data_IF_803095156075
#
_entry.id   IF_803095156075
#
_cell.length_a   1.000
_cell.length_b   1.000
_cell.length_c   1.000
_cell.angle_alpha   90.00
_cell.angle_beta   90.00
_cell.angle_gamma   90.00
#
_symmetry.space_group_name_H-M   'P 1'
#
loop_
_entity.id
_entity.type
_entity.pdbx_description
1 polymer ?
#
# COMPACT_ATOMS: atom_id res chain seq x y z
N UNK A 1 -4.20 14.16 -4.64
CA UNK A 1 -2.99 13.53 -4.31
C UNK A 1 -3.28 13.63 -2.76
N UNK A 2 -3.51 14.46 -2.18
CA UNK A 2 -2.81 14.11 -0.23
C UNK A 2 -3.78 12.71 -0.19
N UNK A 3 -5.20 12.89 -0.16
CA UNK A 3 -5.33 11.34 0.22
C UNK A 3 -4.85 10.47 -0.45
N UNK A 4 -4.23 9.97 -1.21
CA UNK A 4 -3.35 8.95 -2.01
C UNK A 4 -2.30 8.89 -1.53
N UNK A 5 -1.88 9.95 -1.16
CA UNK A 5 -0.28 9.84 0.08
C UNK A 5 -0.57 9.31 1.34
N UNK A 6 -1.70 10.23 1.86
CA UNK A 6 -2.31 9.07 3.51
C UNK A 6 -2.82 8.03 3.05
N UNK A 7 -3.32 7.66 2.19
CA UNK A 7 -3.66 5.96 1.79
C UNK A 7 -2.43 5.16 1.96
N UNK A 8 -2.05 5.61 0.70
CA UNK A 8 -0.71 4.44 1.16
C UNK A 8 0.24 4.55 2.38
N UNK A 9 0.63 6.00 3.31
CA UNK A 9 1.22 5.96 4.76
C UNK A 9 0.55 4.89 5.59
N UNK A 10 -0.83 4.69 5.40
CA UNK A 10 -1.61 4.52 6.35
C UNK A 10 -1.26 2.38 6.26
N UNK A 11 -1.33 2.05 5.22
CA UNK A 11 -0.71 0.61 4.50
C UNK A 11 1.01 0.81 4.82
N UNK A 12 1.50 1.51 5.00
CA UNK A 12 3.42 1.21 5.66
C UNK A 12 3.13 1.34 7.11
N UNK A 13 2.44 2.19 8.00
CA UNK A 13 2.52 2.53 9.16
C UNK A 13 1.95 1.32 9.63
N UNK A 14 0.72 0.38 9.15
CA UNK A 14 0.22 -0.92 9.28
C UNK A 14 1.70 -1.89 9.65
N UNK A 15 1.92 -2.04 8.28
CA UNK A 15 3.27 -3.09 8.07
C UNK A 15 4.31 -2.87 8.70
N UNK A 16 4.57 -1.78 9.26
CA UNK A 16 5.81 -1.36 10.14
C UNK A 16 5.74 -1.50 11.17
N UNK A 17 4.50 -1.55 11.88
CA UNK A 17 3.84 -1.88 12.95
C UNK A 17 4.06 -3.44 13.17
N UNK A 18 3.69 -4.16 12.83
CA UNK A 18 3.32 -5.55 12.79
C UNK A 18 5.22 -6.23 11.93
N UNK A 19 6.16 -5.38 11.37
CA UNK A 19 7.41 -6.33 10.72
C UNK A 19 8.41 -5.65 11.19
N UNK A 20 8.45 -4.40 11.34
CA UNK A 20 9.45 -3.30 11.89
C UNK A 20 9.72 -2.97 10.79
N UNK A 21 10.01 -3.54 9.15
CA UNK A 21 9.97 -3.11 7.87
C UNK A 21 9.80 -1.58 7.27
N UNK A 22 10.95 -1.30 6.39
CA UNK A 22 10.20 0.24 5.88
C UNK A 22 9.43 0.13 4.87
N UNK A 23 9.79 -0.96 4.29
CA UNK A 23 9.12 -1.07 2.41
C UNK A 23 7.79 -2.07 2.64
N UNK A 24 7.00 -1.96 1.63
CA UNK A 24 5.88 -2.81 1.35
C UNK A 24 6.32 -4.44 1.14
N UNK A 25 7.26 -4.50 0.09
CA UNK A 25 7.68 -6.07 -0.16
C UNK A 25 8.13 -7.00 1.19
N UNK A 26 9.00 -5.98 1.58
CA UNK A 26 9.70 -6.57 2.55
C UNK A 26 8.84 -6.93 4.02
N UNK A 27 8.11 -6.01 4.04
CA UNK A 27 6.75 -6.35 4.91
C UNK A 27 5.85 -7.61 4.72
N UNK A 28 5.37 -8.11 3.06
CA UNK A 28 4.57 -8.28 3.34
C UNK A 28 5.62 -10.38 3.11
N UNK A 29 6.48 -9.99 2.77
CA UNK A 29 7.67 -11.39 3.31
C UNK A 29 7.93 -11.67 5.00
N UNK A 30 7.74 -10.59 5.65
CA UNK A 30 7.83 -10.92 6.50
C UNK A 30 6.81 -11.25 7.57
N UNK A 31 5.62 -10.68 7.15
CA UNK A 31 4.45 -10.90 7.17
C UNK A 31 4.08 -12.45 7.12
N UNK A 32 4.75 -13.25 5.72
CA UNK A 32 4.21 -14.37 5.38
C UNK A 32 4.76 -15.47 6.50
N UNK A 33 6.48 -14.98 6.78
CA UNK A 33 6.94 -15.39 7.76
C UNK A 33 6.60 -16.04 9.40
N UNK A 34 5.17 -15.19 9.22
CA UNK A 34 4.46 -14.83 10.91
C UNK A 34 3.10 -15.60 10.33
N UNK A 35 2.81 -15.77 9.29
CA UNK A 35 1.66 -17.07 9.17
C UNK A 35 0.85 -16.87 8.47
N UNK A 36 0.77 -14.68 7.66
CA UNK A 36 -0.04 -14.39 7.39
C UNK A 36 0.19 -15.27 5.64
N UNK A 37 -0.71 -16.03 5.28
CA UNK A 37 -1.07 -16.93 4.02
C UNK A 37 -1.78 -16.19 2.49
N UNK A 38 -0.65 -15.05 1.65
CA UNK A 38 -1.45 -14.16 0.85
C UNK A 38 -1.47 -15.55 -0.14
N UNK A 39 -2.78 -15.35 -1.09
CA UNK A 39 -2.36 -15.83 -2.57
C UNK A 39 -0.90 -15.31 -2.92
N UNK A 40 -0.58 -15.87 -3.98
CA UNK A 40 0.72 -15.06 -5.12
C UNK A 40 0.36 -13.84 -6.26
N UNK A 41 -0.78 -14.19 -6.04
CA UNK A 41 -1.16 -13.26 -7.30
C UNK A 41 -2.05 -11.94 -6.43
N UNK A 42 -2.53 -12.66 -5.61
CA UNK A 42 -3.30 -10.85 -4.63
C UNK A 42 -2.20 -10.54 -3.90
N UNK A 43 -0.99 -11.07 -3.81
CA UNK A 43 0.42 -9.99 -3.45
C UNK A 43 0.83 -9.12 -4.32
N UNK A 44 1.53 -9.71 -5.21
CA UNK A 44 2.11 -9.24 -7.00
C UNK A 44 0.92 -8.11 -7.02
N UNK A 45 0.11 -8.08 -6.86
CA UNK A 45 -0.91 -7.08 -7.71
C UNK A 45 -0.98 -5.80 -6.15
N UNK A 46 -0.91 -5.84 -4.79
CA UNK A 46 -0.85 -4.65 -3.87
C UNK A 46 0.58 -4.32 -4.14
N UNK A 47 1.79 -5.28 -4.51
CA UNK A 47 2.82 -4.54 -4.99
C UNK A 47 2.81 -3.90 -6.11
N UNK A 48 2.18 -3.95 -7.29
CA UNK A 48 1.93 -3.14 -8.44
C UNK A 48 1.22 -2.18 -7.78
N UNK A 49 0.22 -2.01 -6.65
CA UNK A 49 -0.63 -0.88 -6.69
C UNK A 49 0.65 0.49 -5.92
N UNK A 50 1.06 -0.67 -4.84
CA UNK A 50 2.15 0.20 -4.04
C UNK A 50 3.23 0.96 -5.08
N UNK A 51 3.43 0.69 -5.92
CA UNK A 51 5.06 1.22 -6.83
C UNK A 51 4.25 1.85 -7.77
N UNK A 52 3.19 1.72 -7.83
CA UNK A 52 2.52 3.25 -8.84
C UNK A 52 2.24 4.26 -7.89
N UNK A 53 2.46 3.98 -6.73
CA UNK A 53 2.25 5.37 -5.67
C UNK A 53 3.20 5.75 -5.06
N UNK A 54 4.36 5.19 -4.97
CA UNK A 54 5.54 5.30 -4.49
C UNK A 54 6.76 5.23 -5.30
N UNK A 55 6.71 4.51 -6.65
CA UNK A 55 8.10 4.68 -7.32
C UNK A 55 8.66 5.90 -7.45
N UNK A 56 9.86 5.99 -7.95
CA UNK A 56 10.58 7.27 -8.92
C UNK A 56 9.33 8.02 -9.75
N UNK A 57 9.04 9.34 -9.76
CA UNK A 57 7.73 9.61 -10.91
C UNK A 57 6.16 8.61 -10.61
N UNK A 58 6.30 8.17 -9.85
CA UNK A 58 5.09 7.79 -8.70
C UNK A 58 4.17 9.19 -8.37
N UNK A 59 3.17 8.80 -8.15
CA UNK A 59 1.94 10.44 -7.52
C UNK A 59 2.60 10.61 -6.22
N UNK A 60 3.51 10.14 -5.74
CA UNK A 60 3.96 10.37 -4.30
C UNK A 60 5.19 11.15 -3.86
N UNK A 61 6.26 10.81 -5.36
CA UNK A 61 7.15 11.60 -5.48
C UNK A 61 7.14 12.58 -7.08
N UNK A 62 5.90 12.71 -7.37
CA UNK A 62 6.33 13.65 -8.82
C UNK A 62 6.11 14.78 -7.72
N UNK A 63 6.79 15.62 -7.72
CA UNK A 63 6.15 17.40 -7.24
C UNK A 63 5.85 17.87 -8.45
N UNK A 64 5.91 17.28 -9.84
CA UNK A 64 5.65 17.93 -11.05
C UNK A 64 4.82 17.87 -11.78
N UNK A 65 3.25 17.86 -11.27
CA UNK A 65 2.27 17.74 -12.44
C UNK A 65 0.88 17.23 -11.15
N UNK A 66 0.24 18.06 -10.70
CA UNK A 66 -1.10 17.97 -9.86
C UNK A 66 -2.18 17.57 -10.79
N UNK A 67 -1.87 17.59 -12.90
CA UNK A 67 -2.69 17.45 -13.40
C UNK A 67 -2.73 15.82 -14.11
N UNK A 68 -2.14 14.91 -13.06
CA UNK A 68 -2.20 13.48 -13.68
C UNK A 68 -2.72 12.53 -12.91
N UNK A 69 -3.40 13.20 -11.86
CA UNK A 69 -4.69 12.32 -11.01
C UNK A 69 -5.73 13.30 -10.34
N UNK A 70 -6.76 12.25 -10.75
CA UNK A 70 -8.57 12.81 -10.28
C UNK A 70 -8.53 12.25 -9.08
N UNK A 71 -10.16 12.59 -8.88
CA UNK A 71 -11.12 12.28 -7.83
C UNK A 71 -11.24 10.85 -8.09
N UNK A 72 -11.31 10.21 -8.81
CA UNK A 72 -11.35 8.92 -9.04
C UNK A 72 -10.45 7.67 -8.26
N UNK A 73 -8.87 8.44 -9.01
CA UNK A 73 -7.85 7.83 -8.36
C UNK A 73 -7.63 8.08 -7.09
N UNK A 74 -8.05 9.08 -6.50
CA UNK A 74 -7.98 9.67 -5.01
C UNK A 74 -9.19 8.32 -4.05
N UNK A 75 -10.32 8.39 -4.72
CA UNK A 75 -11.28 7.24 -4.43
C UNK A 75 -10.99 5.90 -4.11
N UNK A 76 -10.67 5.65 -5.66
CA UNK A 76 -9.27 4.48 -5.48
C UNK A 76 -8.69 4.34 -4.81
N UNK A 77 -7.71 4.67 -4.53
CA UNK A 77 -6.84 4.61 -3.50
C UNK A 77 -7.19 4.57 -2.32
N UNK A 78 -8.05 5.25 -1.59
CA UNK A 78 -8.72 5.85 -0.09
C UNK A 78 -9.33 4.23 0.06
N UNK A 79 -9.94 3.30 -0.60
CA UNK A 79 -10.82 2.16 -0.40
C UNK A 79 -9.78 1.31 -1.15
N UNK A 80 -9.31 0.77 -1.83
CA UNK A 80 -8.18 -0.04 -1.72
C UNK A 80 -7.41 -0.40 -0.31
N UNK A 81 -6.38 1.10 -0.50
CA UNK A 81 -5.80 0.92 1.01
C UNK A 81 -6.57 0.65 2.42
N UNK A 82 -7.84 0.99 2.33
CA UNK A 82 -8.87 0.45 3.79
C UNK A 82 -9.26 -0.56 3.90
N UNK A 83 -9.19 -1.41 2.69
CA UNK A 83 -9.35 -2.59 2.27
C UNK A 83 -8.70 -3.68 2.55
N UNK A 84 -7.23 -3.26 2.39
CA UNK A 84 -5.74 -3.89 1.97
C UNK A 84 -5.79 -3.75 3.82
N UNK A 85 -5.54 -2.74 4.72
CA UNK A 85 -5.72 -2.46 6.34
C UNK A 85 -6.49 -3.47 6.93
N UNK A 86 -7.58 -3.75 6.40
CA UNK A 86 -8.15 -4.13 7.28
C UNK A 86 -8.37 -5.80 6.78
N UNK A 87 -8.04 -6.36 5.53
CA UNK A 87 -7.72 -7.23 5.21
C UNK A 87 -6.33 -7.95 6.11
N UNK A 88 -5.12 -7.13 6.06
CA UNK A 88 -3.54 -8.09 7.03
C UNK A 88 -4.15 -8.30 8.25
N UNK A 89 -5.17 -6.72 8.86
CA UNK A 89 -5.51 -6.76 10.20
C UNK A 89 -6.26 -8.21 10.58
N UNK A 90 -7.38 -8.58 10.11
CA UNK A 90 -8.18 -9.74 9.95
C UNK A 90 -7.83 -11.05 9.81
N UNK A 91 -6.41 -11.04 9.04
CA UNK A 91 -5.64 -12.01 8.92
C UNK A 91 -4.63 -12.42 9.95
N UNK A 92 -4.33 -11.41 10.79
CA UNK A 92 -3.49 -10.89 11.85
C UNK A 92 -3.79 -11.46 13.21
N UNK A 93 -5.21 -11.06 13.13
CA UNK A 93 -6.13 -11.11 14.39
C UNK A 93 -6.65 -12.73 14.82
#
# INVERSE_FOLDING_TARGET
>A
RNSIKESISAVEALCRKFTGESTLDKSLKKLESKGLVLNPQLKAGLEKIYFYTNSEGGLRHSLLDESKVDQADAKFMLVSCSAFVNYIISKLA
#
